data_IF_343421725278
#
_entry.id   IF_343421725278
#
_cell.length_a   1.000
_cell.length_b   1.000
_cell.length_c   1.000
_cell.angle_alpha   90.00
_cell.angle_beta   90.00
_cell.angle_gamma   90.00
#
_symmetry.space_group_name_H-M   'P 1'
#
loop_
_entity.id
_entity.type
_entity.pdbx_description
1 polymer ?
#
# COMPACT_ATOMS: atom_id res chain seq x y z
N UNK A 1 -16.03 9.24 8.89
CA UNK A 1 -15.78 8.24 9.28
C UNK A 1 -13.93 8.93 10.02
N UNK A 2 -13.55 8.91 11.07
CA UNK A 2 -12.27 9.41 11.62
C UNK A 2 -11.22 8.62 10.91
N UNK A 3 -10.47 9.27 10.22
CA UNK A 3 -9.37 8.35 9.71
C UNK A 3 -8.11 7.73 10.73
N UNK A 4 -8.29 8.66 12.14
CA UNK A 4 -7.43 7.76 13.36
C UNK A 4 -8.30 6.17 13.67
N UNK A 5 -9.55 6.18 13.38
CA UNK A 5 -10.50 5.16 14.01
C UNK A 5 -10.02 4.05 12.68
N UNK A 6 -10.04 4.18 11.83
CA UNK A 6 -9.64 3.60 10.45
C UNK A 6 -8.58 3.15 10.74
N UNK A 7 -7.40 3.47 10.54
CA UNK A 7 -6.00 3.24 11.02
C UNK A 7 -6.29 2.62 12.37
N UNK A 8 -6.71 2.75 13.27
CA UNK A 8 -6.79 2.70 14.68
C UNK A 8 -7.04 0.75 14.57
N UNK A 9 -8.07 0.62 13.39
CA UNK A 9 -8.83 -0.52 13.16
C UNK A 9 -8.36 -1.75 12.39
N UNK A 10 -7.01 -1.20 11.43
CA UNK A 10 -6.48 -1.82 10.61
C UNK A 10 -5.64 -3.16 11.50
N UNK A 11 -5.92 -4.05 11.73
CA UNK A 11 -5.19 -5.39 12.24
C UNK A 11 -4.05 -5.32 11.34
N UNK A 12 -2.92 -4.45 11.76
CA UNK A 12 -1.85 -4.37 11.09
C UNK A 12 -0.93 -6.01 11.45
N UNK A 13 -0.86 -6.68 12.22
CA UNK A 13 -0.33 -8.32 12.46
C UNK A 13 -1.06 -8.83 11.12
N UNK A 14 -1.97 -8.76 11.26
CA UNK A 14 -2.74 -9.84 9.85
C UNK A 14 -2.57 -9.30 8.32
N UNK A 15 -1.73 -8.08 8.23
CA UNK A 15 -1.54 -7.59 6.89
C UNK A 15 -0.15 -7.91 7.11
N UNK A 16 0.35 -7.70 8.06
CA UNK A 16 1.71 -8.23 7.88
C UNK A 16 2.10 -9.84 7.30
N UNK A 17 1.51 -10.50 8.20
CA UNK A 17 1.41 -11.96 7.97
C UNK A 17 0.84 -11.93 6.53
N UNK A 18 -0.06 -11.85 6.24
CA UNK A 18 -0.79 -12.13 5.01
C UNK A 18 0.30 -11.44 3.96
N UNK A 19 0.57 -10.59 3.99
CA UNK A 19 1.81 -10.24 3.21
C UNK A 19 3.31 -10.84 2.97
N UNK A 20 3.36 -11.31 3.90
CA UNK A 20 5.04 -12.14 4.25
C UNK A 20 4.20 -13.69 3.60
N UNK A 21 3.43 -14.30 3.89
CA UNK A 21 2.51 -15.59 3.08
C UNK A 21 2.57 -15.46 1.53
N UNK A 22 1.86 -14.36 0.98
CA UNK A 22 2.06 -14.07 -0.63
C UNK A 22 3.48 -13.84 -1.07
N UNK A 23 4.66 -13.44 -0.11
CA UNK A 23 5.69 -12.85 -0.48
C UNK A 23 6.51 -14.68 0.03
N UNK A 24 6.37 -15.28 0.52
CA UNK A 24 6.51 -16.68 0.69
C UNK A 24 6.71 -17.66 -0.44
N UNK A 25 6.02 -17.28 -1.23
CA UNK A 25 4.92 -18.18 -2.61
C UNK A 25 5.60 -17.02 -3.79
N UNK A 26 6.21 -16.13 -3.55
CA UNK A 26 6.33 -15.42 -5.12
C UNK A 26 7.54 -14.59 -4.67
N UNK A 27 7.87 -13.93 -5.49
CA UNK A 27 9.49 -13.53 -5.18
C UNK A 27 8.94 -11.41 -5.44
N UNK A 28 7.76 -11.27 -5.70
CA UNK A 28 7.45 -10.18 -5.36
C UNK A 28 7.50 -9.72 -4.06
N UNK A 29 7.84 -8.23 -4.10
CA UNK A 29 8.12 -7.81 -2.74
C UNK A 29 6.72 -6.74 -2.83
N UNK A 30 5.87 -6.92 -1.77
CA UNK A 30 4.71 -6.42 -1.51
C UNK A 30 4.76 -5.11 -0.61
N UNK A 31 4.43 -3.86 -0.84
CA UNK A 31 3.66 -2.93 0.22
C UNK A 31 2.35 -2.22 0.21
N UNK A 32 2.08 -2.03 1.73
CA UNK A 32 0.59 -1.34 1.64
C UNK A 32 0.73 -0.37 2.27
N UNK A 33 0.09 0.82 1.44
CA UNK A 33 0.10 2.24 1.94
C UNK A 33 -1.31 2.79 1.84
N UNK A 34 -1.11 3.24 3.60
CA UNK A 34 -2.76 4.05 4.01
C UNK A 34 -2.20 5.55 3.62
N UNK A 35 -2.77 6.40 2.95
CA UNK A 35 -3.04 7.85 3.04
C UNK A 35 -3.64 8.49 3.60
N UNK A 36 -3.12 9.29 4.66
CA UNK A 36 -3.58 10.37 5.42
C UNK A 36 -4.62 11.42 5.03
N UNK A 37 -4.41 11.59 3.69
CA UNK A 37 -4.98 12.78 2.81
C UNK A 37 -5.77 12.01 1.90
N UNK A 38 -7.17 13.27 1.86
CA UNK A 38 -7.90 12.95 0.58
C UNK A 38 -6.66 12.85 -0.59
N UNK A 39 -7.46 11.90 -1.61
CA UNK A 39 -6.36 11.70 -3.01
C UNK A 39 -7.04 12.19 -4.31
N UNK A 40 -7.27 12.54 -4.99
CA UNK A 40 -8.23 13.74 -5.97
C UNK A 40 -7.91 12.59 -7.31
N UNK A 41 -6.40 11.97 -7.99
CA UNK A 41 -5.70 11.18 -7.98
C UNK A 41 -5.38 10.27 -7.90
N UNK A 42 -5.61 8.86 -7.07
CA UNK A 42 -5.43 7.90 -6.89
C UNK A 42 -4.18 6.90 -7.70
N UNK A 43 -4.06 7.34 -8.87
CA UNK A 43 -2.91 6.75 -9.73
C UNK A 43 -2.20 7.67 -9.86
N UNK A 44 -1.75 8.68 -9.76
CA UNK A 44 -0.51 9.95 -9.67
C UNK A 44 -0.17 9.46 -8.51
N UNK A 45 -1.05 9.43 -7.54
CA UNK A 45 -0.38 9.87 -5.75
C UNK A 45 0.21 8.12 -5.69
N UNK A 46 -0.32 6.76 -6.18
CA UNK A 46 0.04 5.87 -5.93
C UNK A 46 1.55 5.48 -6.85
N UNK A 47 1.62 6.01 -8.07
CA UNK A 47 3.04 6.56 -8.88
C UNK A 47 3.88 6.64 -8.14
N UNK A 48 3.78 8.27 -7.50
CA UNK A 48 4.74 8.92 -7.00
C UNK A 48 5.31 8.53 -5.72
N UNK A 49 3.73 7.39 -4.66
CA UNK A 49 4.62 7.01 -3.71
C UNK A 49 5.25 5.78 -4.07
N UNK A 50 5.13 4.77 -5.20
CA UNK A 50 5.82 3.77 -5.48
C UNK A 50 7.19 4.00 -5.71
N UNK A 51 7.70 5.20 -6.58
CA UNK A 51 8.84 5.75 -7.13
C UNK A 51 9.39 6.05 -6.01
N UNK A 52 8.97 6.67 -4.48
CA UNK A 52 9.35 7.32 -3.14
C UNK A 52 9.56 6.22 -2.50
N UNK A 53 9.12 5.25 -2.76
CA UNK A 53 9.46 4.22 -1.77
C UNK A 53 10.67 2.59 -2.59
N UNK A 54 10.74 3.67 -3.63
CA UNK A 54 11.96 2.91 -4.38
C UNK A 54 11.54 1.63 -4.99
N UNK A 55 10.22 1.30 -5.42
CA UNK A 55 9.72 0.21 -5.45
C UNK A 55 9.88 -0.65 -7.09
N UNK A 56 10.61 0.72 -7.60
CA UNK A 56 10.80 0.37 -8.87
C UNK A 56 12.36 -0.16 -9.58
N UNK A 57 12.87 -0.52 -8.22
CA UNK A 57 14.59 -0.78 -8.19
C UNK A 57 14.37 -1.98 -7.47
N UNK A 58 13.72 -2.95 -6.88
CA UNK A 58 13.28 -3.92 -6.59
C UNK A 58 14.24 -5.07 -6.68
N UNK A 59 14.66 -5.85 -6.47
CA UNK A 59 16.00 -6.87 -6.77
C UNK A 59 15.68 -7.58 -8.06
N UNK A 60 14.51 -8.12 -8.35
CA UNK A 60 13.55 -8.74 -9.43
C UNK A 60 12.63 -7.76 -10.09
N UNK A 61 12.78 -6.12 -9.85
CA UNK A 61 11.99 -5.40 -10.53
C UNK A 61 10.18 -6.16 -10.11
N UNK A 62 10.15 -6.50 -9.17
CA UNK A 62 8.21 -7.43 -8.72
C UNK A 62 7.86 -6.55 -7.76
N UNK A 63 7.93 -5.66 -7.65
CA UNK A 63 7.42 -4.40 -6.63
C UNK A 63 6.47 -4.32 -7.13
N UNK A 64 5.22 -4.59 -5.94
CA UNK A 64 3.71 -3.90 -6.03
C UNK A 64 3.55 -2.92 -4.69
N UNK A 65 2.52 -2.03 -4.87
CA UNK A 65 2.08 -1.45 -3.54
C UNK A 65 0.55 -1.06 -3.79
N UNK A 66 0.53 -1.65 -3.22
CA UNK A 66 -1.45 -1.99 -2.39
C UNK A 66 -1.73 -0.18 -1.73
N UNK A 67 -2.05 0.67 -2.68
CA UNK A 67 -2.17 2.19 -1.69
C UNK A 67 -3.38 2.66 -1.59
N UNK A 68 -3.69 2.75 -0.06
CA UNK A 68 -5.34 2.78 -0.03
C UNK A 68 -5.34 4.40 0.90
N UNK A 69 -6.07 5.23 -0.21
CA UNK A 69 -7.00 6.37 0.41
C UNK A 69 -8.20 6.47 1.03
N UNK A 70 -8.23 6.24 2.51
CA UNK A 70 -9.55 6.11 2.95
C UNK A 70 -10.43 7.75 3.00
N UNK A 71 -9.76 8.45 3.01
CA UNK A 71 -10.36 10.10 3.12
C UNK A 71 -11.04 10.11 2.02
N UNK A 72 -10.88 10.11 0.93
CA UNK A 72 -11.34 9.85 -0.71
C UNK A 72 -12.35 8.72 -1.21
N UNK A 73 -12.11 7.32 -0.24
CA UNK A 73 -12.81 6.48 -0.59
C UNK A 73 -11.82 5.50 -1.84
N UNK A 74 -11.09 5.76 -2.47
CA UNK A 74 -10.12 5.53 -3.45
C UNK A 74 -8.82 4.55 -3.27
N UNK A 75 -8.88 3.46 -4.02
CA UNK A 75 -7.74 2.43 -3.66
C UNK A 75 -7.07 2.15 -5.28
N UNK A 76 -5.71 1.88 -5.27
CA UNK A 76 -4.87 1.24 -6.53
C UNK A 76 -3.91 0.56 -5.82
N UNK A 77 -4.03 -1.08 -6.50
CA UNK A 77 -2.66 -1.77 -6.46
C UNK A 77 -2.03 -2.48 -7.48
#
# INVERSE_FOLDING_TARGET
MRLKRFLDRLDRDRIVRAIQAAESRSRGEIRVHASNRAVVDVQKAAVAQFERLGMAGTAEGTGVLIFMAPLSRNFMA
#
